data_IF_176841569158
#
_entry.id   IF_176841569158
#
_cell.length_a   1.000
_cell.length_b   1.000
_cell.length_c   1.000
_cell.angle_alpha   90.00
_cell.angle_beta   90.00
_cell.angle_gamma   90.00
#
_symmetry.space_group_name_H-M   'P 1'
#
loop_
_entity.id
_entity.type
_entity.pdbx_description
1 polymer ?
#
# COMPACT_ATOMS: atom_id res chain seq x y z
N UNK A 1 -40.21 36.08 -32.55
CA UNK A 1 -39.82 35.00 -33.03
C UNK A 1 -40.23 33.48 -32.41
N UNK A 2 -41.38 33.56 -32.45
CA UNK A 2 -42.45 32.16 -32.00
C UNK A 2 -41.79 31.40 -33.83
N UNK A 3 -41.11 30.57 -33.49
CA UNK A 3 -41.29 28.80 -34.54
C UNK A 3 -40.01 28.50 -34.26
N UNK A 4 -39.98 27.16 -33.15
CA UNK A 4 -39.28 25.94 -33.09
C UNK A 4 -39.54 25.47 -32.20
N UNK A 5 -41.18 25.10 -32.13
CA UNK A 5 -42.01 23.82 -31.05
C UNK A 5 -42.74 23.50 -31.59
N UNK A 6 -43.05 22.32 -32.64
CA UNK A 6 -43.95 21.67 -33.74
C UNK A 6 -43.34 21.00 -34.45
N UNK A 7 -42.48 19.88 -34.30
CA UNK A 7 -42.11 18.65 -35.40
C UNK A 7 -41.35 17.37 -34.43
N UNK A 8 -41.96 16.93 -33.42
CA UNK A 8 -42.02 15.92 -32.94
C UNK A 8 -42.54 15.10 -31.91
N UNK A 9 -44.04 15.08 -32.26
CA UNK A 9 -44.72 14.46 -32.63
C UNK A 9 -46.23 14.13 -33.59
N UNK A 10 -46.17 12.78 -33.77
CA UNK A 10 -47.27 12.10 -34.87
C UNK A 10 -45.98 11.66 -36.21
N UNK A 11 -45.33 10.27 -36.11
CA UNK A 11 -45.84 9.27 -36.91
C UNK A 11 -46.49 8.08 -35.89
N UNK A 12 -47.85 8.17 -35.72
CA UNK A 12 -48.35 7.14 -35.23
C UNK A 12 -48.88 5.86 -35.98
N UNK A 13 -48.26 4.65 -35.62
CA UNK A 13 -49.33 4.14 -35.78
C UNK A 13 -48.77 2.85 -36.95
N UNK A 14 -47.97 2.12 -36.78
CA UNK A 14 -48.40 0.59 -37.70
C UNK A 14 -49.65 -0.29 -36.82
N UNK A 15 -50.72 -0.87 -37.41
CA UNK A 15 -51.09 -1.46 -36.42
C UNK A 15 -51.02 -3.45 -36.05
N UNK A 16 -51.44 -3.41 -34.62
CA UNK A 16 -51.56 -4.68 -34.66
C UNK A 16 -51.58 -5.73 -35.17
N UNK A 17 -50.46 -6.60 -35.50
CA UNK A 17 -50.74 -7.95 -36.25
C UNK A 17 -51.33 -8.77 -35.55
N UNK A 18 -52.70 -9.42 -35.49
CA UNK A 18 -53.39 -10.58 -34.37
C UNK A 18 -52.71 -11.31 -35.26
N UNK A 19 -52.05 -12.36 -34.26
CA UNK A 19 -51.83 -14.06 -34.60
C UNK A 19 -50.12 -14.41 -34.41
N UNK A 20 -49.89 -14.18 -32.79
CA UNK A 20 -49.23 -15.55 -32.30
C UNK A 20 -49.66 -15.92 -31.09
N UNK A 21 -50.76 -16.81 -30.42
CA UNK A 21 -50.79 -17.40 -29.08
C UNK A 21 -49.27 -17.84 -28.55
N UNK A 22 -48.49 -17.37 -27.94
CA UNK A 22 -47.69 -17.59 -27.10
C UNK A 22 -47.44 -16.54 -25.74
N UNK A 23 -47.80 -17.85 -25.11
CA UNK A 23 -47.46 -17.82 -23.61
C UNK A 23 -46.24 -16.67 -23.04
N UNK A 24 -46.27 -15.29 -22.64
CA UNK A 24 -44.95 -14.95 -21.71
C UNK A 24 -45.47 -14.66 -20.73
N UNK A 25 -45.28 -15.44 -20.04
CA UNK A 25 -45.26 -15.60 -18.33
C UNK A 25 -44.97 -14.46 -17.79
N UNK A 26 -46.22 -14.01 -16.70
CA UNK A 26 -46.22 -13.14 -15.42
C UNK A 26 -44.44 -13.23 -15.03
N UNK A 27 -43.65 -12.09 -15.76
CA UNK A 27 -43.03 -11.42 -14.99
C UNK A 27 -43.51 -10.30 -13.77
N UNK A 28 -44.06 -10.50 -12.81
CA UNK A 28 -44.22 -10.42 -11.59
C UNK A 28 -43.86 -8.67 -11.80
N UNK A 29 -45.16 -7.40 -11.63
CA UNK A 29 -44.58 -6.66 -11.02
C UNK A 29 -43.29 -6.37 -10.28
N UNK A 30 -43.36 -7.22 -9.00
CA UNK A 30 -42.55 -7.87 -8.08
C UNK A 30 -40.96 -7.71 -8.67
N UNK A 31 -40.73 -8.38 -9.58
CA UNK A 31 -39.60 -8.33 -10.50
C UNK A 31 -38.72 -6.74 -10.69
N UNK A 32 -39.75 -6.23 -11.43
CA UNK A 32 -39.67 -4.84 -11.76
C UNK A 32 -39.25 -3.90 -10.88
N UNK A 33 -40.30 -3.80 -9.73
CA UNK A 33 -39.53 -3.08 -8.46
C UNK A 33 -38.35 -3.75 -7.98
N UNK A 34 -37.92 -4.93 -7.85
CA UNK A 34 -36.58 -5.20 -7.17
C UNK A 34 -35.69 -4.89 -7.90
N UNK A 35 -35.65 -4.85 -9.33
CA UNK A 35 -34.66 -4.23 -10.59
C UNK A 35 -34.39 -3.14 -9.95
N UNK A 36 -35.30 -2.16 -9.92
CA UNK A 36 -35.49 -0.77 -9.32
C UNK A 36 -35.14 -0.29 -8.07
N UNK A 37 -35.68 -0.76 -6.95
CA UNK A 37 -34.96 -0.76 -5.70
C UNK A 37 -33.18 -1.22 -5.89
N UNK A 38 -32.99 -2.32 -6.71
CA UNK A 38 -31.08 -2.57 -6.77
C UNK A 38 -30.60 -1.68 -7.56
N UNK A 39 -31.15 -0.48 -8.48
CA UNK A 39 -30.80 -0.51 -8.99
C UNK A 39 -30.13 1.49 -8.48
N UNK A 40 -31.59 1.97 -7.45
CA UNK A 40 -31.91 2.71 -6.58
C UNK A 40 -30.49 2.62 -5.01
N UNK A 41 -30.08 1.29 -4.84
CA UNK A 41 -29.63 0.98 -3.79
C UNK A 41 -27.94 1.21 -4.34
N UNK A 42 -27.81 0.29 -5.33
CA UNK A 42 -26.74 0.50 -6.12
C UNK A 42 -26.13 1.70 -6.08
N UNK A 43 -26.53 2.79 -6.94
CA UNK A 43 -26.37 4.06 -7.14
C UNK A 43 -26.18 4.75 -5.44
N UNK A 44 -27.16 4.66 -4.72
CA UNK A 44 -26.73 4.76 -3.41
C UNK A 44 -25.49 4.82 -2.95
N UNK A 45 -25.03 3.57 -2.96
CA UNK A 45 -24.06 2.70 -2.51
C UNK A 45 -22.84 3.20 -3.20
N UNK A 46 -22.67 3.32 -4.38
CA UNK A 46 -21.93 3.95 -5.39
C UNK A 46 -21.54 5.70 -5.10
N UNK A 47 -23.00 6.31 -4.56
CA UNK A 47 -22.94 7.73 -3.97
C UNK A 47 -22.03 7.94 -2.91
N UNK A 48 -22.63 6.84 -2.05
CA UNK A 48 -21.93 6.90 -0.71
C UNK A 48 -20.39 6.52 -0.77
N UNK A 49 -20.03 6.01 -1.27
CA UNK A 49 -18.68 5.39 -1.61
C UNK A 49 -18.01 6.55 -2.22
N UNK A 50 -18.25 7.41 -3.21
CA UNK A 50 -18.05 8.11 -4.04
C UNK A 50 -17.78 9.78 -3.09
N UNK A 51 -18.73 10.29 -2.37
CA UNK A 51 -18.94 11.35 -1.62
C UNK A 51 -18.11 11.09 -0.32
N UNK A 52 -17.71 9.58 0.21
CA UNK A 52 -16.63 9.56 1.55
C UNK A 52 -15.26 9.59 0.75
N UNK A 53 -15.06 9.39 -0.60
CA UNK A 53 -13.38 9.69 -1.24
C UNK A 53 -13.49 10.94 -1.38
N UNK A 54 -14.30 11.47 -1.39
CA UNK A 54 -14.07 13.05 -1.53
C UNK A 54 -13.69 13.92 -0.39
N UNK A 55 -14.53 13.41 0.35
CA UNK A 55 -14.28 14.29 1.81
C UNK A 55 -12.87 14.24 2.10
N UNK A 56 -12.09 13.30 2.05
CA UNK A 56 -10.81 13.14 2.54
C UNK A 56 -9.70 13.30 1.24
N UNK A 57 -10.03 13.94 0.41
CA UNK A 57 -8.85 14.53 -0.70
C UNK A 57 -9.60 16.06 -0.90
N UNK A 58 -10.09 16.87 -0.14
CA UNK A 58 -9.76 18.49 -0.47
C UNK A 58 -8.80 18.96 -0.55
N UNK A 59 -7.57 18.62 -1.10
CA UNK A 59 -6.32 19.26 -1.17
C UNK A 59 -6.37 20.80 -1.68
N UNK A 60 -7.31 21.55 -1.91
CA UNK A 60 -7.18 22.90 -2.02
C UNK A 60 -7.55 23.74 -0.25
N UNK A 61 -8.48 23.05 0.36
CA UNK A 61 -9.05 23.02 1.55
C UNK A 61 -7.47 23.72 2.72
N UNK A 62 -6.99 22.14 3.28
CA UNK A 62 -5.56 21.88 3.21
C UNK A 62 -4.80 22.71 3.06
N UNK A 63 -4.46 23.04 1.50
CA UNK A 63 -3.40 24.22 1.30
C UNK A 63 -4.07 25.75 2.07
N UNK A 64 -5.27 25.68 1.90
CA UNK A 64 -5.33 27.08 2.51
C UNK A 64 -5.17 26.96 3.87
N UNK A 65 -5.49 26.30 4.48
CA UNK A 65 -5.00 26.08 6.16
C UNK A 65 -4.01 26.13 6.24
N UNK A 66 -3.12 24.90 5.73
CA UNK A 66 -1.95 25.41 5.74
C UNK A 66 -0.89 26.22 5.37
N UNK A 67 -1.20 27.16 4.40
CA UNK A 67 -0.51 28.50 3.51
C UNK A 67 -1.30 29.62 4.98
N UNK A 68 -2.10 29.78 5.94
CA UNK A 68 -2.49 30.63 6.24
C UNK A 68 -1.81 30.58 7.68
N UNK A 69 -1.41 29.04 8.67
CA UNK A 69 -0.44 28.83 9.19
C UNK A 69 1.09 29.10 9.46
N UNK A 70 1.78 28.80 8.18
CA UNK A 70 3.30 29.52 7.56
C UNK A 70 3.01 30.94 7.48
N UNK A 71 1.85 31.52 7.27
CA UNK A 71 2.14 33.21 7.02
C UNK A 71 2.13 34.13 8.45
N UNK A 72 1.31 32.89 9.39
CA UNK A 72 1.45 33.54 10.84
C UNK A 72 2.65 32.94 11.53
N UNK A 73 3.87 32.48 11.09
CA UNK A 73 4.97 31.58 11.53
C UNK A 73 4.95 30.38 12.43
N UNK A 74 3.21 29.96 12.13
CA UNK A 74 3.29 28.86 13.16
C UNK A 74 4.27 27.29 12.59
N UNK A 75 3.92 27.30 11.84
CA UNK A 75 4.55 25.78 11.04
C UNK A 75 5.48 26.73 10.43
N UNK A 76 6.80 25.63 9.38
CA UNK A 76 7.82 26.10 8.92
C UNK A 76 8.40 25.05 7.72
N UNK A 77 8.86 24.99 7.02
CA UNK A 77 9.15 23.55 6.15
C UNK A 77 9.93 24.57 5.09
N UNK A 78 11.03 23.73 4.33
CA UNK A 78 12.22 23.63 2.88
C UNK A 78 10.76 24.05 1.77
N UNK A 79 9.77 23.47 1.43
CA UNK A 79 8.91 23.51 0.44
C UNK A 79 7.29 24.65 0.68
N UNK A 80 7.49 25.28 2.03
CA UNK A 80 6.42 26.16 2.31
C UNK A 80 5.95 26.98 1.29
N UNK A 81 7.93 27.65 1.29
CA UNK A 81 7.75 28.79 0.16
C UNK A 81 6.79 28.75 -1.61
N UNK A 82 7.47 27.27 -2.09
CA UNK A 82 7.12 26.78 -2.79
C UNK A 82 5.66 26.32 -3.25
N UNK A 83 4.99 26.01 -1.89
CA UNK A 83 3.49 25.71 -2.01
C UNK A 83 2.90 26.78 -1.95
N UNK A 84 3.12 27.71 -1.20
CA UNK A 84 2.21 28.82 -0.69
C UNK A 84 2.43 30.27 -1.60
N UNK A 85 3.76 30.60 -1.73
CA UNK A 85 4.35 31.43 -2.64
C UNK A 85 4.18 31.21 -4.02
N UNK A 86 4.73 30.07 -4.70
CA UNK A 86 5.41 30.11 -5.82
C UNK A 86 4.22 29.15 -6.60
N UNK A 87 3.54 28.06 -6.06
CA UNK A 87 2.31 27.48 -6.61
C UNK A 87 2.98 26.42 -6.92
N UNK A 88 4.21 25.63 -6.80
CA UNK A 88 4.84 25.05 -7.71
C UNK A 88 4.83 23.30 -7.17
N UNK A 89 3.92 23.51 -6.31
CA UNK A 89 3.52 21.85 -5.57
C UNK A 89 1.79 21.80 -6.18
N UNK A 90 1.46 20.53 -7.52
CA UNK A 90 0.11 20.49 -7.52
C UNK A 90 -0.16 19.54 -7.23
N UNK A 91 -1.46 19.26 -6.52
CA UNK A 91 -2.54 17.75 -6.04
C UNK A 91 -2.89 17.14 -7.23
N UNK A 92 -2.19 15.87 -7.44
CA UNK A 92 -3.02 15.22 -7.67
C UNK A 92 -3.94 14.03 -7.81
N UNK A 93 -3.64 12.87 -7.87
CA UNK A 93 -4.82 11.65 -7.42
C UNK A 93 -4.09 11.70 -6.23
N UNK A 94 -5.39 11.14 -4.91
CA UNK A 94 -5.33 11.28 -3.74
C UNK A 94 -4.68 9.37 -3.43
N UNK A 95 -3.84 8.89 -2.60
CA UNK A 95 -3.57 7.86 -2.42
C UNK A 95 -3.47 6.96 -0.75
N UNK A 96 -3.96 7.74 -0.38
CA UNK A 96 -4.23 7.42 1.35
C UNK A 96 -5.46 7.30 1.75
N UNK A 97 -5.53 5.90 2.40
CA UNK A 97 -7.01 4.93 2.37
C UNK A 97 -6.85 4.85 4.20
N UNK A 98 -6.36 5.63 5.17
CA UNK A 98 -6.39 5.51 6.69
C UNK A 98 -5.95 6.55 7.39
N UNK A 99 -6.82 7.28 8.29
CA UNK A 99 -6.30 8.21 9.10
C UNK A 99 -5.17 7.77 10.52
N UNK A 100 -4.16 8.51 10.56
CA UNK A 100 -3.09 8.78 11.34
C UNK A 100 -2.77 7.69 12.44
N UNK A 101 -1.87 6.88 12.78
CA UNK A 101 -1.40 6.46 13.71
C UNK A 101 -0.46 6.90 14.51
N UNK A 102 -0.15 6.35 15.49
CA UNK A 102 0.78 7.28 16.20
C UNK A 102 1.80 6.03 16.22
N UNK A 103 2.81 6.32 16.45
CA UNK A 103 4.18 5.16 16.71
C UNK A 103 5.02 5.86 17.63
N UNK A 104 6.01 4.95 18.37
CA UNK A 104 6.91 5.71 19.13
C UNK A 104 8.10 4.38 18.55
N UNK A 105 9.35 4.90 18.48
CA UNK A 105 10.53 4.10 17.84
C UNK A 105 11.25 3.78 19.21
N UNK A 106 11.13 2.36 19.61
CA UNK A 106 12.07 1.95 20.43
C UNK A 106 13.13 2.44 21.03
N UNK A 107 13.78 2.23 22.54
CA UNK A 107 15.11 2.61 22.96
C UNK A 107 16.11 1.96 22.29
N UNK A 108 16.96 2.31 21.13
CA UNK A 108 18.21 2.35 20.29
C UNK A 108 19.27 3.05 20.34
N UNK A 109 20.27 1.90 20.48
CA UNK A 109 22.05 2.70 20.48
C UNK A 109 21.75 3.62 19.70
N UNK A 110 21.35 3.49 18.38
CA UNK A 110 21.21 4.57 17.54
C UNK A 110 20.35 5.58 17.59
N UNK A 111 19.97 6.22 18.17
CA UNK A 111 19.08 6.95 18.35
C UNK A 111 19.66 8.49 18.22
N UNK A 112 21.15 8.61 19.43
CA UNK A 112 21.59 9.79 18.71
C UNK A 112 21.98 10.20 17.22
N UNK A 113 22.21 9.45 16.86
CA UNK A 113 22.47 9.43 15.06
C UNK A 113 21.16 10.10 14.75
N UNK A 114 20.07 9.59 15.08
CA UNK A 114 18.36 9.83 14.23
C UNK A 114 18.27 10.95 14.84
N UNK A 115 18.54 11.34 16.24
CA UNK A 115 18.24 12.76 16.77
C UNK A 115 18.96 13.48 15.83
N UNK A 116 20.53 13.52 15.89
CA UNK A 116 21.43 14.11 14.90
C UNK A 116 20.67 14.73 13.47
N UNK A 117 20.22 13.48 12.97
CA UNK A 117 19.67 13.74 10.89
C UNK A 117 18.27 14.20 11.42
N UNK A 118 17.30 14.35 12.36
CA UNK A 118 16.39 15.27 12.89
C UNK A 118 16.65 16.52 12.74
N UNK A 119 17.58 16.72 13.69
CA UNK A 119 17.78 18.31 14.73
C UNK A 119 18.52 19.31 13.13
N UNK A 120 18.98 17.75 11.99
CA UNK A 120 19.28 19.06 10.49
C UNK A 120 18.71 19.30 9.71
N UNK A 121 17.42 18.30 9.55
CA UNK A 121 16.50 18.45 8.80
C UNK A 121 15.58 19.32 9.92
N UNK A 122 15.69 20.12 10.78
CA UNK A 122 14.60 20.47 11.41
C UNK A 122 15.69 21.96 10.95
N UNK A 123 16.35 22.55 10.66
CA UNK A 123 16.88 23.68 10.67
C UNK A 123 16.54 23.51 8.99
N UNK A 124 15.42 24.34 9.09
CA UNK A 124 14.79 24.92 7.30
C UNK A 124 15.60 26.13 6.93
N UNK A 125 15.95 26.90 7.53
CA UNK A 125 16.47 27.97 7.43
C UNK A 125 17.99 28.24 7.48
N UNK A 126 18.47 27.24 7.96
CA UNK A 126 19.98 26.82 8.06
C UNK A 126 20.71 27.78 9.04
N UNK A 127 20.39 28.17 9.93
CA UNK A 127 20.61 28.97 11.02
C UNK A 127 21.22 28.94 11.95
N UNK A 128 21.70 27.24 12.03
CA UNK A 128 22.35 26.25 13.04
C UNK A 128 21.25 26.31 14.34
N UNK A 129 20.36 26.93 14.20
CA UNK A 129 19.06 26.58 15.42
C UNK A 129 18.32 25.97 14.87
N UNK A 130 17.22 25.59 15.63
CA UNK A 130 16.06 25.12 15.93
C UNK A 130 14.61 26.14 16.79
N UNK A 131 14.14 26.73 15.51
CA UNK A 131 12.59 27.53 16.11
C UNK A 131 11.50 26.94 16.47
N UNK A 132 10.94 27.45 17.48
CA UNK A 132 9.51 26.90 18.03
C UNK A 132 8.67 26.39 16.69
N UNK A 133 8.42 27.57 15.64
CA UNK A 133 7.82 26.86 14.24
C UNK A 133 7.96 25.45 13.78
N UNK A 134 9.36 25.60 13.69
CA UNK A 134 10.43 24.28 12.89
C UNK A 134 10.41 23.36 13.95
N UNK A 135 10.66 23.34 15.05
CA UNK A 135 10.33 22.04 16.03
C UNK A 135 8.63 21.45 15.64
N UNK A 136 8.17 22.63 15.76
CA UNK A 136 6.20 22.19 15.83
C UNK A 136 6.23 20.90 14.52
N UNK A 137 6.69 21.94 13.49
CA UNK A 137 6.36 21.40 12.22
C UNK A 137 7.10 19.52 12.37
N UNK A 138 8.45 19.82 12.19
CA UNK A 138 9.05 18.30 12.78
C UNK A 138 8.58 17.52 13.68
N UNK A 139 8.20 17.77 14.41
CA UNK A 139 7.65 16.96 15.78
C UNK A 139 6.29 16.40 15.31
N UNK A 140 5.57 17.37 14.46
CA UNK A 140 4.36 16.93 13.66
C UNK A 140 4.21 15.81 13.19
N UNK A 141 5.70 15.63 12.11
CA UNK A 141 6.00 14.88 11.18
C UNK A 141 6.34 13.35 11.88
N UNK A 142 7.54 13.23 12.77
CA UNK A 142 7.69 12.36 13.80
C UNK A 142 6.53 11.92 13.72
N UNK A 143 5.52 11.98 14.68
CA UNK A 143 4.34 11.20 15.11
C UNK A 143 4.18 10.17 13.90
N UNK A 144 4.54 10.62 12.87
CA UNK A 144 3.68 9.46 11.50
C UNK A 144 4.95 8.57 11.11
N UNK A 145 4.15 7.04 11.59
CA UNK A 145 5.10 5.83 11.41
C UNK A 145 5.76 5.69 10.14
N UNK A 146 5.15 6.01 9.11
CA UNK A 146 5.83 6.31 7.46
C UNK A 146 7.09 7.53 7.66
N UNK A 147 6.68 8.67 8.10
CA UNK A 147 8.12 9.25 8.36
C UNK A 147 9.11 8.71 9.32
N UNK A 148 9.09 8.52 9.73
CA UNK A 148 10.20 8.19 11.13
C UNK A 148 10.77 6.59 10.18
N UNK A 149 10.20 5.54 9.71
CA UNK A 149 10.63 4.97 8.29
C UNK A 149 11.16 5.37 7.04
N UNK A 150 10.62 6.51 6.82
CA UNK A 150 11.97 7.34 5.52
C UNK A 150 12.94 7.79 6.06
N UNK A 151 12.87 8.14 7.08
CA UNK A 151 14.67 8.40 7.50
C UNK A 151 15.45 7.45 8.15
N UNK A 152 14.68 6.60 8.26
CA UNK A 152 15.47 5.57 9.10
C UNK A 152 15.60 4.31 8.10
N UNK A 153 15.17 3.93 7.09
CA UNK A 153 15.60 2.89 5.64
C UNK A 153 16.50 3.96 5.08
N UNK A 154 17.25 2.80 4.16
CA UNK A 154 18.28 3.15 3.11
C UNK A 154 16.97 4.10 2.20
N UNK A 155 17.45 5.27 1.67
CA UNK A 155 17.80 5.58 0.03
C UNK A 155 17.15 4.79 -1.14
N UNK A 156 17.97 3.71 -0.88
CA UNK A 156 17.46 2.83 -2.00
C UNK A 156 16.22 2.10 -1.96
N UNK A 157 15.46 1.49 -0.74
CA UNK A 157 14.22 1.17 -0.71
C UNK A 157 13.26 1.69 -0.45
N UNK A 158 13.46 3.10 0.08
CA UNK A 158 12.02 4.00 0.49
C UNK A 158 12.58 4.92 -0.68
N UNK A 159 11.51 5.86 -0.91
CA UNK A 159 11.08 7.21 -1.42
C UNK A 159 11.77 8.16 -0.72
N UNK A 160 12.98 8.78 -1.93
CA UNK A 160 13.69 10.17 -1.43
C UNK A 160 12.73 11.04 -0.69
N UNK A 161 12.66 11.69 0.46
CA UNK A 161 12.16 13.09 0.74
C UNK A 161 12.98 14.41 0.09
N UNK A 162 11.46 15.08 -0.43
CA UNK A 162 11.80 16.46 -1.62
C UNK A 162 11.81 17.65 -0.48
N UNK A 163 10.62 17.45 0.82
CA UNK A 163 10.87 17.98 1.74
C UNK A 163 9.32 18.24 2.28
N UNK A 164 9.02 19.46 3.04
CA UNK A 164 8.48 19.50 3.87
C UNK A 164 7.24 20.61 4.14
N UNK A 165 6.07 20.77 5.02
CA UNK A 165 5.73 22.06 5.27
C UNK A 165 4.48 21.80 6.48
N UNK A 166 5.10 21.90 7.93
CA UNK A 166 4.22 21.29 8.55
C UNK A 166 4.35 20.35 8.72
N UNK A 167 3.14 19.77 8.90
CA UNK A 167 2.46 17.75 9.05
C UNK A 167 2.63 17.58 7.70
N UNK A 168 2.88 18.18 6.74
CA UNK A 168 2.84 17.83 5.49
C UNK A 168 4.75 17.53 4.66
N UNK A 169 4.60 16.28 4.20
CA UNK A 169 5.56 15.99 3.08
C UNK A 169 5.48 15.72 2.06
N UNK A 170 6.88 15.68 1.35
CA UNK A 170 6.70 15.35 -0.26
C UNK A 170 7.69 14.37 -0.65
N UNK A 171 7.37 13.34 -1.39
CA UNK A 171 8.31 12.52 -1.68
C UNK A 171 8.45 12.40 -3.41
N UNK A 172 9.83 11.79 -3.47
CA UNK A 172 9.98 11.35 -4.99
C UNK A 172 8.43 10.63 -5.52
N UNK A 173 8.08 10.64 -6.63
CA UNK A 173 7.00 9.59 -7.17
C UNK A 173 7.84 8.68 -7.00
N UNK A 174 7.04 7.02 -7.31
CA UNK A 174 7.49 6.36 -7.95
C UNK A 174 6.60 5.58 -9.16
N UNK A 175 7.79 5.70 -9.94
CA UNK A 175 6.63 5.87 -11.04
C UNK A 175 6.16 4.51 -11.71
N UNK A 176 6.10 3.58 -11.09
CA UNK A 176 5.56 2.32 -11.53
C UNK A 176 5.40 1.57 -9.93
N UNK A 177 3.63 1.99 -9.69
CA UNK A 177 3.38 1.05 -8.56
C UNK A 177 2.84 -0.22 -9.45
N UNK A 178 3.22 -1.49 -8.25
CA UNK A 178 2.37 -2.78 -9.34
C UNK A 178 1.25 -2.50 -9.56
N UNK A 179 0.31 -2.49 -10.78
CA UNK A 179 -0.95 -2.88 -11.21
C UNK A 179 -1.95 -1.83 -10.73
N UNK A 180 -1.80 -0.44 -10.68
CA UNK A 180 -2.91 0.32 -10.89
C UNK A 180 -3.50 0.37 -12.31
N UNK A 181 -2.84 0.15 -13.30
CA UNK A 181 -3.09 0.42 -14.45
C UNK A 181 -4.10 -0.73 -15.68
N UNK A 182 -4.37 -1.84 -14.66
CA UNK A 182 -5.00 -3.13 -15.69
C UNK A 182 -5.51 -3.95 -14.50
N UNK A 183 -5.73 -3.78 -13.14
CA UNK A 183 -6.98 -4.37 -12.03
C UNK A 183 -8.25 -4.34 -12.74
N UNK A 184 -8.72 -5.72 -13.56
CA UNK A 184 -9.92 -6.20 -13.74
C UNK A 184 -10.58 -5.63 -12.60
N UNK A 185 -11.96 -5.06 -12.47
CA UNK A 185 -12.71 -4.90 -11.57
C UNK A 185 -12.81 -6.17 -11.05
N UNK A 186 -13.38 -5.84 -9.45
CA UNK A 186 -13.46 -7.06 -8.70
C UNK A 186 -14.03 -8.74 -8.92
N UNK A 187 -15.21 -7.74 -9.68
CA UNK A 187 -16.49 -8.32 -10.17
C UNK A 187 -15.92 -9.59 -11.50
N UNK A 188 -15.11 -8.77 -12.01
CA UNK A 188 -14.51 -9.47 -13.23
C UNK A 188 -13.49 -10.76 -12.93
N UNK A 189 -13.11 -10.56 -11.69
CA UNK A 189 -11.90 -11.38 -11.51
C UNK A 189 -12.39 -12.84 -11.31
N UNK A 190 -13.87 -13.28 -10.37
CA UNK A 190 -13.95 -14.51 -10.91
C UNK A 190 -14.42 -15.15 -12.07
N UNK A 191 -14.68 -14.31 -12.99
CA UNK A 191 -15.29 -14.80 -14.55
C UNK A 191 -14.13 -15.46 -15.59
N UNK A 192 -12.92 -14.91 -14.94
CA UNK A 192 -11.92 -14.95 -15.70
C UNK A 192 -11.07 -16.70 -15.38
N UNK A 193 -10.56 -17.18 -16.10
CA UNK A 193 -10.12 -18.40 -16.30
C UNK A 193 -8.50 -17.99 -15.50
N UNK A 194 -7.65 -19.29 -14.70
CA UNK A 194 -6.81 -18.61 -14.07
C UNK A 194 -5.05 -18.55 -15.33
N UNK A 195 -5.48 -19.52 -16.53
CA UNK A 195 -5.17 -19.62 -17.37
C UNK A 195 -4.89 -18.00 -17.99
N UNK A 196 -5.90 -17.34 -17.85
CA UNK A 196 -6.16 -16.53 -18.99
C UNK A 196 -4.96 -15.21 -17.92
N UNK A 197 -5.65 -14.65 -16.73
CA UNK A 197 -4.56 -14.23 -15.77
C UNK A 197 -3.17 -14.07 -16.01
N UNK A 198 -2.45 -15.19 -16.16
CA UNK A 198 -1.58 -15.95 -16.19
C UNK A 198 -0.85 -15.69 -17.54
N UNK A 199 -1.62 -15.11 -18.22
CA UNK A 199 -1.74 -15.01 -19.81
C UNK A 199 -1.50 -13.65 -19.73
N UNK A 200 -2.67 -12.62 -19.60
CA UNK A 200 -2.54 -11.57 -19.35
C UNK A 200 -0.95 -10.52 -18.53
N UNK A 201 -1.14 -11.26 -17.09
CA UNK A 201 0.20 -10.86 -16.44
C UNK A 201 1.58 -11.24 -17.49
N UNK A 202 1.56 -12.10 -18.20
CA UNK A 202 2.54 -12.55 -18.99
C UNK A 202 2.55 -11.05 -20.41
N UNK A 203 1.66 -10.55 -20.84
CA UNK A 203 1.87 -9.37 -21.81
C UNK A 203 1.83 -8.15 -21.13
N UNK A 204 0.95 -8.07 -20.01
CA UNK A 204 0.96 -6.43 -19.45
C UNK A 204 2.40 -6.57 -18.51
N UNK A 205 2.97 -7.42 -17.75
CA UNK A 205 3.70 -7.17 -16.86
C UNK A 205 5.05 -7.16 -17.26
N UNK A 206 5.93 -6.94 -16.60
CA UNK A 206 7.78 -7.04 -16.78
C UNK A 206 8.11 -8.20 -17.36
N UNK A 207 8.86 -8.32 -17.94
CA UNK A 207 9.67 -9.52 -18.16
C UNK A 207 10.27 -10.38 -17.13
N UNK A 208 10.53 -11.67 -16.96
CA UNK A 208 10.80 -12.15 -16.10
C UNK A 208 11.91 -11.60 -15.01
N UNK A 209 13.18 -11.33 -16.10
CA UNK A 209 14.22 -11.00 -15.05
C UNK A 209 14.38 -9.88 -14.57
N UNK A 210 13.63 -8.63 -15.00
CA UNK A 210 12.59 -7.36 -14.27
C UNK A 210 11.94 -7.94 -12.97
N UNK A 211 10.92 -8.98 -12.75
CA UNK A 211 10.42 -9.09 -11.73
C UNK A 211 11.67 -9.85 -10.78
N UNK A 212 12.10 -10.69 -11.14
CA UNK A 212 13.35 -11.53 -10.00
C UNK A 212 14.20 -10.17 -9.85
N UNK A 213 14.93 -8.92 -10.44
CA UNK A 213 15.07 -8.07 -9.85
C UNK A 213 14.21 -7.22 -8.84
N UNK A 214 13.45 -6.55 -8.98
CA UNK A 214 12.39 -6.15 -7.87
C UNK A 214 12.43 -7.46 -6.75
N UNK A 215 12.16 -8.22 -7.27
CA UNK A 215 12.05 -9.06 -6.11
C UNK A 215 13.52 -9.69 -4.96
N UNK A 216 14.25 -9.37 -5.35
CA UNK A 216 15.76 -9.35 -5.00
C UNK A 216 15.69 -8.66 -4.07
N UNK A 217 14.84 -6.64 -4.54
CA UNK A 217 15.36 -5.47 -3.31
C UNK A 217 13.96 -5.43 -3.00
N UNK A 218 12.69 -6.30 -3.08
CA UNK A 218 11.88 -6.47 -1.90
C UNK A 218 12.06 -7.65 -0.80
N UNK A 219 13.39 -8.71 -0.76
CA UNK A 219 13.94 -9.67 -0.18
C UNK A 219 14.97 -8.89 0.72
N UNK A 220 15.65 -7.56 0.06
CA UNK A 220 17.06 -6.62 0.63
C UNK A 220 16.05 -6.03 1.72
N UNK A 221 14.96 -5.11 1.36
CA UNK A 221 13.93 -4.34 1.81
C UNK A 221 13.56 -5.55 3.13
N UNK A 222 13.15 -6.73 3.32
CA UNK A 222 12.70 -7.16 4.43
C UNK A 222 13.88 -7.92 5.39
N UNK A 223 15.45 -7.71 4.88
CA UNK A 223 16.35 -8.62 5.56
C UNK A 223 16.35 -6.89 6.48
N UNK A 224 16.30 -5.65 6.03
CA UNK A 224 16.69 -4.44 6.30
C UNK A 224 15.83 -4.26 7.91
N UNK A 225 14.34 -4.58 7.70
CA UNK A 225 13.46 -4.56 8.56
C UNK A 225 13.84 -5.00 9.87
N UNK A 226 14.37 -6.53 9.45
CA UNK A 226 15.13 -7.16 10.76
C UNK A 226 16.22 -6.80 11.48
N UNK A 227 17.31 -6.66 10.56
CA UNK A 227 18.47 -6.43 10.84
C UNK A 227 18.82 -5.13 10.95
N UNK A 228 18.08 -4.24 10.78
CA UNK A 228 17.67 -2.39 10.88
C UNK A 228 18.16 -1.73 12.24
N UNK A 229 19.26 -0.95 12.44
CA UNK A 229 20.22 -0.28 13.31
C UNK A 229 18.60 0.72 13.86
N UNK A 230 17.15 0.46 14.11
CA UNK A 230 16.11 1.10 14.23
C UNK A 230 15.47 0.23 15.15
N UNK A 231 15.82 -0.99 15.04
CA UNK A 231 14.61 -1.96 16.04
C UNK A 231 14.04 -3.11 14.82
N UNK A 232 13.18 -3.71 14.99
CA UNK A 232 12.35 -4.97 14.22
C UNK A 232 11.30 -4.17 13.96
N UNK A 233 10.94 -4.38 12.41
CA UNK A 233 9.83 -3.98 12.11
C UNK A 233 8.54 -5.04 11.52
N UNK A 234 7.60 -4.88 11.43
CA UNK A 234 6.26 -5.85 10.86
C UNK A 234 5.48 -5.10 9.34
N UNK A 235 5.54 -6.13 8.28
CA UNK A 235 4.64 -5.51 7.08
C UNK A 235 3.41 -6.01 7.59
N UNK A 236 2.30 -4.59 7.78
CA UNK A 236 1.24 -5.79 8.19
C UNK A 236 -0.25 -5.38 7.23
N UNK A 237 0.42 -5.35 6.00
CA UNK A 237 -0.41 -5.68 4.60
C UNK A 237 0.45 -5.96 3.35
N UNK A 238 0.69 -7.00 3.10
CA UNK A 238 1.90 -7.58 2.45
C UNK A 238 1.32 -8.04 0.59
N UNK A 239 0.96 -6.95 -0.03
CA UNK A 239 0.18 -6.67 -1.32
C UNK A 239 0.90 -6.30 -2.35
N UNK A 240 0.69 -7.16 -4.20
CA UNK A 240 1.80 -6.71 -4.54
C UNK A 240 1.36 -5.29 -5.06
N UNK A 241 0.08 -4.07 -4.26
CA UNK A 241 -0.31 -3.09 -4.59
C UNK A 241 1.20 -1.79 -4.12
N UNK A 242 1.04 -2.37 -2.78
CA UNK A 242 2.39 -1.92 -1.97
C UNK A 242 3.69 -1.71 -2.19
N UNK A 243 3.76 -3.12 -3.58
CA UNK A 243 5.23 -2.77 -3.95
C UNK A 243 5.23 -2.11 -5.52
N UNK A 244 6.51 -0.95 -5.12
CA UNK A 244 6.50 -0.38 -6.40
C UNK A 244 7.85 -0.41 -6.68
N UNK A 245 8.53 -0.05 -8.22
CA UNK A 245 9.71 0.16 -8.69
C UNK A 245 10.64 1.32 -9.75
N UNK A 246 11.08 1.54 -9.73
CA UNK A 246 11.69 2.27 -10.52
C UNK A 246 11.45 2.40 -12.24
N UNK A 247 11.91 3.04 -12.85
CA UNK A 247 12.06 2.76 -14.66
C UNK A 247 13.26 1.95 -14.84
N UNK A 248 14.00 1.76 -13.88
CA UNK A 248 15.32 0.75 -14.15
C UNK A 248 14.84 -0.64 -13.51
N UNK A 249 13.58 -0.75 -12.88
CA UNK A 249 13.26 -2.19 -11.93
C UNK A 249 13.92 -1.94 -10.35
N UNK A 250 14.37 -0.98 -10.32
CA UNK A 250 14.95 -1.34 -8.73
C UNK A 250 13.46 -1.22 -7.62
N UNK A 251 13.44 -1.82 -7.11
CA UNK A 251 12.36 -1.33 -5.70
C UNK A 251 12.30 -0.66 -5.17
N UNK A 252 11.22 -0.26 -4.80
CA UNK A 252 10.73 0.88 -3.96
C UNK A 252 9.14 0.73 -3.28
N UNK A 253 9.44 0.49 -1.90
CA UNK A 253 8.13 0.12 -0.83
C UNK A 253 6.98 1.61 -1.42
N UNK A 254 6.39 1.16 -1.75
CA UNK A 254 5.49 2.16 -2.48
C UNK A 254 4.48 2.63 -0.90
N UNK A 255 4.16 2.09 -0.37
CA UNK A 255 3.19 2.47 0.94
C UNK A 255 3.89 2.04 2.71
N UNK A 256 4.64 2.73 2.99
CA UNK A 256 4.79 2.43 4.26
C UNK A 256 3.94 2.93 5.82
N UNK A 257 3.12 3.07 5.10
CA UNK A 257 2.05 3.25 6.32
C UNK A 257 1.72 1.44 6.55
N UNK A 258 1.88 0.60 6.03
CA UNK A 258 1.77 -0.46 6.00
C UNK A 258 3.13 -1.21 7.11
N UNK A 259 3.98 -0.81 7.39
CA UNK A 259 4.83 -1.19 8.36
C UNK A 259 5.07 -0.34 9.33
N UNK A 260 4.97 -1.54 10.43
CA UNK A 260 4.71 -1.04 12.03
C UNK A 260 5.99 -1.71 12.73
N UNK A 261 6.51 -0.70 13.74
CA UNK A 261 7.20 -1.37 14.54
C UNK A 261 6.34 -2.45 15.56
N UNK A 262 7.79 -3.00 16.19
CA UNK A 262 7.01 -4.10 17.00
C UNK A 262 6.35 -3.95 18.12
N UNK A 263 6.86 -2.29 19.23
CA UNK A 263 6.34 -1.69 20.13
C UNK A 263 4.72 -1.47 19.89
N UNK A 264 4.42 -0.94 19.13
CA UNK A 264 3.51 -0.66 18.44
C UNK A 264 2.62 -1.57 18.33
N UNK A 265 3.20 -2.85 17.35
CA UNK A 265 2.10 -4.37 17.14
C UNK A 265 1.93 -4.57 18.63
N UNK A 266 2.66 -4.76 19.53
CA UNK A 266 2.90 -5.25 21.00
C UNK A 266 1.66 -4.42 22.14
N UNK A 267 2.07 -3.32 21.84
CA UNK A 267 1.23 -2.37 22.35
C UNK A 267 -0.60 -3.09 22.24
N UNK A 268 -0.51 -3.12 21.04
CA UNK A 268 -2.18 -3.11 20.38
C UNK A 268 -2.96 -4.49 20.33
N UNK A 269 -1.90 -5.29 20.78
CA UNK A 269 -1.99 -6.61 21.31
C UNK A 269 -2.43 -6.62 22.68
N UNK A 270 -1.67 -5.92 23.41
CA UNK A 270 -1.52 -6.19 24.85
C UNK A 270 -2.77 -6.31 25.40
N UNK A 271 -3.32 -6.73 26.30
CA UNK A 271 -4.70 -6.96 27.03
C UNK A 271 -5.50 -7.66 26.76
N UNK A 272 -6.15 -7.24 25.29
CA UNK A 272 -6.79 -7.41 24.44
C UNK A 272 -7.51 -9.17 24.34
N UNK A 273 -8.47 -9.06 24.75
CA UNK A 273 -9.55 -9.95 25.26
C UNK A 273 -9.44 -10.87 23.10
N UNK A 274 -9.83 -12.46 23.65
CA UNK A 274 -9.51 -13.33 22.13
C UNK A 274 -10.57 -14.24 22.41
N UNK A 275 -11.20 -14.90 21.77
CA UNK A 275 -11.69 -16.51 21.79
C UNK A 275 -10.75 -17.21 20.56
N UNK A 276 -10.47 -16.12 19.10
CA UNK A 276 -9.91 -17.07 18.32
C UNK A 276 -8.31 -16.72 17.77
N UNK A 277 -7.60 -16.61 16.90
CA UNK A 277 -5.98 -15.70 16.61
C UNK A 277 -6.36 -15.02 16.15
N UNK A 278 -7.80 -15.11 14.97
CA UNK A 278 -8.21 -13.80 14.00
C UNK A 278 -8.29 -12.73 14.72
N UNK A 279 -9.21 -12.42 16.23
CA UNK A 279 -9.05 -11.34 17.13
C UNK A 279 -7.67 -10.74 17.62
N UNK A 280 -7.01 -11.00 17.64
CA UNK A 280 -5.61 -10.85 17.16
C UNK A 280 -5.10 -10.14 15.80
N UNK A 281 -5.74 -9.93 15.67
CA UNK A 281 -5.20 -9.14 13.79
C UNK A 281 -4.91 -7.52 13.98
N UNK A 282 -3.37 -7.33 13.80
CA UNK A 282 -2.99 -5.61 13.95
C UNK A 282 -2.89 -5.33 12.12
N UNK A 283 -3.49 -4.44 11.68
CA UNK A 283 -3.60 -4.51 10.72
C UNK A 283 -4.12 -5.16 9.45
N UNK A 284 -3.83 -5.84 8.26
CA UNK A 284 -4.53 -7.05 7.14
C UNK A 284 -4.12 -8.50 7.83
N UNK A 285 -2.53 -8.44 8.20
CA UNK A 285 -2.12 -9.31 8.14
C UNK A 285 -1.21 -9.73 9.23
N UNK A 286 -1.10 -8.99 9.94
CA UNK A 286 -0.11 -9.01 11.13
C UNK A 286 -0.87 -9.88 12.25
N UNK A 287 -1.02 -11.41 12.78
CA UNK A 287 -1.81 -12.16 13.16
C UNK A 287 -0.81 -12.90 14.29
N UNK A 288 -1.60 -12.42 15.82
CA UNK A 288 -0.89 -13.08 16.82
C UNK A 288 -2.07 -14.24 17.38
N UNK A 289 -0.81 -15.46 18.09
CA UNK A 289 -2.20 -16.75 18.77
C UNK A 289 -2.72 -15.99 20.21
N UNK A 290 -3.96 -16.44 19.80
CA UNK A 290 -4.91 -16.32 21.16
C UNK A 290 -4.52 -16.91 22.24
N UNK A 291 -4.32 -16.76 23.16
CA UNK A 291 -4.39 -17.76 24.38
C UNK A 291 -5.49 -17.92 25.05
N UNK A 292 -5.95 -19.33 24.78
CA UNK A 292 -6.90 -19.87 24.71
C UNK A 292 -7.67 -20.05 26.44
N UNK A 293 -6.52 -19.89 27.34
CA UNK A 293 -6.64 -20.38 28.59
C UNK A 293 -6.86 -18.48 29.34
N UNK A 294 -5.78 -18.23 28.67
CA UNK A 294 -6.03 -16.49 29.51
C UNK A 294 -7.09 -15.48 28.61
N UNK A 295 -8.17 -16.06 27.63
CA UNK A 295 -8.38 -15.63 26.31
C UNK A 295 -8.12 -14.01 26.49
N UNK A 296 -6.59 -14.25 26.22
CA UNK A 296 -5.75 -12.50 25.79
C UNK A 296 -4.52 -13.11 24.18
N UNK A 297 -4.61 -12.00 23.79
CA UNK A 297 -3.73 -12.01 22.45
C UNK A 297 -2.27 -12.18 22.94
N UNK A 298 -1.36 -13.07 22.73
CA UNK A 298 0.13 -12.49 22.97
C UNK A 298 0.84 -12.22 22.05
N UNK A 299 2.09 -11.23 22.26
CA UNK A 299 2.40 -10.10 21.83
C UNK A 299 3.30 -10.60 20.66
N UNK A 300 3.50 -11.47 20.20
CA UNK A 300 4.47 -12.36 19.27
C UNK A 300 3.75 -12.75 18.04
N UNK A 301 4.16 -12.58 16.65
CA UNK A 301 3.50 -12.27 15.56
C UNK A 301 3.70 -14.03 15.46
N UNK A 302 2.29 -14.83 14.71
CA UNK A 302 2.71 -16.28 14.09
C UNK A 302 3.42 -16.64 12.99
N UNK A 303 3.61 -15.24 11.70
CA UNK A 303 4.03 -14.97 10.71
C UNK A 303 4.92 -14.19 10.73
N UNK A 304 6.63 -14.44 10.56
CA UNK A 304 7.40 -13.16 9.96
C UNK A 304 7.55 -12.87 8.45
N UNK A 305 7.84 -11.78 8.39
CA UNK A 305 7.38 -11.09 7.19
C UNK A 305 8.55 -11.58 5.97
N UNK A 306 9.38 -12.49 6.61
CA UNK A 306 9.78 -13.60 5.50
C UNK A 306 8.99 -14.58 4.45
N UNK A 307 8.25 -15.13 5.71
CA UNK A 307 7.10 -15.81 5.12
C UNK A 307 6.08 -15.32 4.08
N UNK A 308 5.28 -14.26 4.88
CA UNK A 308 4.24 -13.13 3.83
C UNK A 308 5.16 -12.71 2.50
N UNK A 309 6.16 -12.41 2.36
CA UNK A 309 6.86 -12.24 1.11
C UNK A 309 7.16 -13.09 0.51
N UNK A 310 7.40 -14.09 0.81
CA UNK A 310 7.58 -15.61 0.02
C UNK A 310 6.32 -16.17 -0.43
N UNK A 311 5.03 -15.83 -0.18
CA UNK A 311 3.69 -16.23 -0.46
C UNK A 311 3.33 -15.27 -1.72
N UNK A 312 3.84 -13.59 -0.92
CA UNK A 312 3.34 -13.05 -2.71
C UNK A 312 4.83 -13.06 -3.52
N UNK A 313 5.59 -13.94 -3.57
CA UNK A 313 6.53 -14.21 -4.43
C UNK A 313 6.45 -15.51 -5.31
N UNK A 314 5.56 -16.08 -4.48
CA UNK A 314 5.22 -17.31 -4.98
C UNK A 314 4.41 -17.14 -6.29
N UNK A 315 3.43 -16.08 -5.85
CA UNK A 315 2.36 -15.84 -7.21
C UNK A 315 3.19 -14.96 -8.22
N UNK A 316 4.14 -14.23 -7.77
CA UNK A 316 5.08 -13.42 -8.68
C UNK A 316 6.13 -13.76 -9.13
N UNK A 317 6.95 -15.04 -8.85
CA UNK A 317 8.20 -15.61 -9.98
C UNK A 317 7.59 -16.79 -10.62
N UNK A 318 6.52 -17.60 -10.07
CA UNK A 318 6.56 -18.76 -10.81
C UNK A 318 5.88 -18.43 -11.79
N UNK A 319 4.67 -17.70 -12.56
CA UNK A 319 4.33 -17.39 -14.02
C UNK A 319 5.49 -16.84 -14.37
N UNK A 320 5.75 -17.64 -15.13
CA UNK A 320 6.72 -17.26 -16.51
C UNK A 320 8.33 -17.46 -16.49
N UNK A 321 8.45 -18.23 -14.89
CA UNK A 321 9.80 -18.56 -15.03
C UNK A 321 10.86 -19.65 -15.40
N UNK A 322 11.99 -19.54 -15.55
CA UNK A 322 12.81 -20.43 -16.48
C UNK A 322 12.43 -22.08 -16.16
N UNK A 323 12.26 -22.69 -16.96
CA UNK A 323 12.14 -24.15 -16.62
C UNK A 323 12.86 -25.24 -15.96
N UNK A 324 14.12 -25.03 -15.59
CA UNK A 324 15.25 -24.94 -14.99
C UNK A 324 15.21 -24.32 -13.43
N UNK A 325 14.65 -23.19 -13.64
CA UNK A 325 14.74 -22.50 -12.09
C UNK A 325 13.30 -23.12 -11.65
N UNK A 326 12.67 -23.11 -11.88
CA UNK A 326 11.32 -23.43 -11.30
C UNK A 326 10.86 -24.09 -10.17
N UNK A 327 11.23 -25.42 -10.37
CA UNK A 327 11.05 -26.29 -9.62
C UNK A 327 11.98 -25.95 -8.07
N UNK A 328 13.16 -25.81 -8.21
CA UNK A 328 14.12 -25.27 -7.30
C UNK A 328 13.41 -24.06 -6.68
N UNK A 329 12.83 -22.90 -7.21
CA UNK A 329 12.44 -21.40 -6.94
C UNK A 329 11.45 -22.05 -6.45
N UNK A 330 10.55 -23.01 -6.69
CA UNK A 330 9.14 -23.29 -5.97
C UNK A 330 9.11 -24.23 -4.61
N UNK A 331 9.76 -25.12 -4.66
CA UNK A 331 10.34 -25.47 -3.24
C UNK A 331 11.07 -24.98 -2.42
N UNK A 332 12.03 -23.95 -2.49
CA UNK A 332 12.45 -23.05 -1.81
C UNK A 332 11.09 -21.45 -0.91
N UNK A 333 10.38 -21.26 -2.00
CA UNK A 333 9.18 -20.66 -1.92
C UNK A 333 8.24 -21.23 -0.93
N UNK A 334 8.34 -22.12 -1.15
CA UNK A 334 7.32 -23.57 -0.19
C UNK A 334 7.72 -23.71 1.15
N UNK A 335 9.20 -23.62 1.39
CA UNK A 335 9.93 -24.10 2.45
C UNK A 335 9.80 -22.70 3.02
N UNK A 336 9.87 -21.29 2.58
CA UNK A 336 9.81 -20.16 3.38
C UNK A 336 8.67 -19.87 4.10
N UNK A 337 7.27 -19.89 3.25
CA UNK A 337 6.43 -19.86 3.16
C UNK A 337 5.49 -20.63 4.29
N UNK A 338 6.32 -22.14 4.72
CA UNK A 338 6.15 -22.54 6.32
C UNK A 338 6.92 -22.40 7.63
N UNK A 339 7.52 -21.03 6.98
CA UNK A 339 8.39 -20.14 8.14
C UNK A 339 7.08 -19.80 9.32
N UNK A 340 7.75 -20.08 10.43
CA UNK A 340 6.48 -20.16 11.35
C UNK A 340 7.74 -19.72 12.93
N UNK A 341 7.64 -18.73 13.65
CA UNK A 341 8.19 -19.08 15.14
C UNK A 341 8.92 -17.08 15.64
N UNK A 342 8.87 -16.81 16.95
CA UNK A 342 9.48 -16.19 17.36
C UNK A 342 10.64 -15.71 16.57
N UNK A 343 10.95 -14.26 16.61
CA UNK A 343 11.81 -13.23 15.62
C UNK A 343 13.58 -13.79 16.18
N UNK A 344 13.50 -13.92 17.16
CA UNK A 344 14.57 -14.47 18.06
C UNK A 344 15.36 -15.62 18.02
N UNK A 345 13.93 -16.93 18.15
CA UNK A 345 14.86 -18.38 17.96
C UNK A 345 15.09 -18.48 16.57
N UNK A 346 14.20 -17.74 15.56
CA UNK A 346 14.83 -18.49 14.17
C UNK A 346 15.63 -17.34 13.06
N UNK A 347 16.38 -16.77 13.61
CA UNK A 347 17.08 -15.83 12.53
C UNK A 347 18.11 -16.45 11.61
N UNK A 348 18.94 -17.08 11.95
CA UNK A 348 20.02 -17.87 11.41
C UNK A 348 19.20 -19.02 10.17
N UNK A 349 17.72 -19.31 10.52
CA UNK A 349 17.16 -20.19 9.22
C UNK A 349 16.82 -19.15 8.53
N UNK A 350 15.85 -18.03 9.18
CA UNK A 350 15.44 -17.11 8.24
C UNK A 350 16.50 -16.45 7.21
N UNK A 351 18.21 -16.08 7.55
CA UNK A 351 19.00 -15.52 7.27
C UNK A 351 19.50 -16.52 6.15
N UNK A 352 19.27 -17.87 6.14
CA UNK A 352 19.58 -18.74 5.56
C UNK A 352 18.46 -18.74 4.16
N UNK A 353 17.52 -18.92 4.24
CA UNK A 353 16.86 -18.89 3.76
C UNK A 353 16.81 -18.07 2.70
N UNK A 354 16.78 -16.42 2.94
CA UNK A 354 16.45 -15.12 2.26
C UNK A 354 17.84 -15.18 1.52
N UNK A 355 18.90 -15.60 2.15
CA UNK A 355 20.43 -15.63 1.62
C UNK A 355 20.46 -16.69 0.02
N UNK A 356 19.50 -18.03 -0.04
CA UNK A 356 19.59 -18.93 -0.57
C UNK A 356 18.51 -18.36 -1.82
N UNK A 357 17.53 -17.89 -1.40
CA UNK A 357 16.93 -17.13 -2.48
C UNK A 357 17.24 -16.09 -3.44
N UNK A 358 17.65 -14.81 -2.77
CA UNK A 358 18.46 -14.45 -3.29
C UNK A 358 19.48 -14.72 -4.08
N UNK A 359 20.44 -15.96 -3.96
CA UNK A 359 21.35 -16.26 -5.03
C UNK A 359 21.29 -17.10 -5.83
N UNK A 360 20.25 -18.17 -5.57
CA UNK A 360 19.21 -18.21 -6.75
C UNK A 360 18.64 -17.08 -8.05
N UNK A 361 17.79 -16.38 -7.60
CA UNK A 361 17.77 -15.01 -8.19
C UNK A 361 18.72 -14.04 -9.01
N UNK A 362 19.51 -13.89 -8.25
CA UNK A 362 20.34 -13.54 -8.98
C UNK A 362 21.74 -14.31 -9.74
N UNK A 363 22.39 -15.40 -9.72
CA UNK A 363 22.53 -16.12 -10.35
C UNK A 363 21.90 -15.93 -12.01
N UNK A 364 20.96 -16.41 -11.92
CA UNK A 364 19.99 -16.55 -13.09
C UNK A 364 20.03 -15.21 -13.42
N UNK A 365 19.31 -14.17 -13.26
CA UNK A 365 19.83 -12.86 -13.81
C UNK A 365 21.03 -11.93 -14.30
N UNK A 366 21.90 -12.90 -13.97
CA UNK A 366 23.81 -12.43 -14.23
C UNK A 366 23.81 -12.82 -15.39
N UNK A 367 23.52 -14.32 -15.38
CA UNK A 367 23.81 -15.18 -16.87
C UNK A 367 23.47 -14.45 -17.49
N UNK A 368 22.53 -13.87 -17.90
CA UNK A 368 21.16 -13.20 -18.98
C UNK A 368 22.27 -11.50 -19.10
N UNK A 369 22.22 -10.85 -20.30
CA UNK A 369 22.88 -9.81 -21.04
C UNK A 369 21.90 -8.41 -19.98
N UNK A 370 21.99 -8.44 -19.15
CA UNK A 370 20.26 -7.73 -18.15
C UNK A 370 21.43 -7.20 -17.02
N UNK A 371 22.73 -7.49 -16.69
CA UNK A 371 23.59 -6.44 -15.92
C UNK A 371 23.73 -4.40 -16.56
#
# INVERSE_FOLDING_TARGET
MRRLRRLAHLVLFCPFSKGLQGRLPGLRVKYVFLVWLGVSVGSWMVYVHYSSHAELCRGHVCQVVICDQYRKGIISGSICQDLCNLHKVEWRTCLSSVPGQQANLGDLPSLPALVGQVLLMADFNKDSRVSLAEAKSVWALLQRNEFLLLLSLQEEHASRLLGSCGDLYVTEGVPHGSWHGAALPPLLRPLLPPALHTALQRWLGPAWPWRAKIAIGLLEFVEELFHGAYGTFYMCETTLANVGYTAKYDFKMADLQQVAPEATVRRFLQGRHCERSSDCTYGRDCRAPCDKLMRQCKGDLIQPNLAKVCELLRDYLLPGAPADLREELGKQLRTCTTLSGLASQVEAHHSLVLSHLKTLLWKKISNTKYS
#
